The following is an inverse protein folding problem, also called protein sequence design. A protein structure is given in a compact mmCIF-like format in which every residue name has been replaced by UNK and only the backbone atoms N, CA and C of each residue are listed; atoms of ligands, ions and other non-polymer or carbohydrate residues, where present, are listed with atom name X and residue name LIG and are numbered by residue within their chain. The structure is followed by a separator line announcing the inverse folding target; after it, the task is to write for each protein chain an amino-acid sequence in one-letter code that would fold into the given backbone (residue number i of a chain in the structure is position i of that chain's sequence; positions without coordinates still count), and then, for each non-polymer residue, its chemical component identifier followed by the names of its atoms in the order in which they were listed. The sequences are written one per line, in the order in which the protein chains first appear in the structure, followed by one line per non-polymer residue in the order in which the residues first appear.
data_IF_580971446394
#
_entry.id   IF_580971446394
#
_cell.length_a   1.000
_cell.length_b   1.000
_cell.length_c   1.000
_cell.angle_alpha   90.00
_cell.angle_beta   90.00
_cell.angle_gamma   90.00
#
_symmetry.space_group_name_H-M   'P 1'
#
loop_
_entity.id
_entity.type
_entity.pdbx_description
1 polymer ?
#
# COMPACT_ATOMS: atom_id res chain seq x y z
N UNK A 1 -16.67 -9.81 6.16
CA UNK A 1 -16.86 -9.82 4.79
C UNK A 1 -15.35 -9.87 4.40
N UNK A 2 -14.46 -10.51 3.78
CA UNK A 2 -13.01 -9.75 3.33
C UNK A 2 -13.16 -8.57 2.40
N UNK A 3 -12.05 -7.85 2.67
CA UNK A 3 -11.71 -6.67 2.36
C UNK A 3 -10.75 -6.30 1.77
N UNK A 4 -10.49 -5.61 0.65
CA UNK A 4 -9.27 -5.80 0.06
C UNK A 4 -8.53 -4.43 0.72
N UNK A 5 -6.97 -4.88 0.44
CA UNK A 5 -5.89 -4.24 0.75
C UNK A 5 -5.79 -3.13 0.11
N UNK A 6 -5.72 -2.30 0.63
CA UNK A 6 -5.80 -0.43 -0.38
C UNK A 6 -3.57 -0.34 -0.62
N UNK A 7 -2.70 -0.56 -1.93
CA UNK A 7 -1.67 -0.68 -2.32
C UNK A 7 -1.66 0.75 -3.23
N UNK A 8 -0.42 1.38 -2.91
CA UNK A 8 -0.02 2.19 -4.01
C UNK A 8 1.21 2.46 -4.37
N UNK A 9 1.89 2.78 -5.19
CA UNK A 9 2.86 3.23 -5.31
C UNK A 9 2.60 5.01 -5.43
N UNK A 10 3.85 5.65 -4.99
CA UNK A 10 3.51 7.35 -4.73
C UNK A 10 4.56 8.00 -5.27
N UNK A 11 4.66 9.08 -5.90
CA UNK A 11 5.72 9.83 -5.88
C UNK A 11 5.95 11.11 -5.22
N UNK A 12 7.11 10.86 -4.59
CA UNK A 12 7.52 11.93 -3.64
C UNK A 12 8.61 13.37 -4.43
N UNK A 13 8.77 14.15 -3.73
CA UNK A 13 9.83 14.70 -4.05
C UNK A 13 10.69 15.37 -3.10
N UNK A 14 12.15 14.84 -2.83
CA UNK A 14 12.66 14.52 -1.51
C UNK A 14 13.00 16.61 -1.55
N UNK A 15 12.92 16.54 0.87
CA UNK A 15 13.09 17.97 0.63
C UNK A 15 14.46 18.84 0.39
N UNK A 16 15.41 17.72 0.55
CA UNK A 16 16.73 18.22 -0.09
C UNK A 16 16.99 18.40 -1.69
N UNK A 17 15.78 18.40 -2.74
CA UNK A 17 16.00 18.53 -3.83
C UNK A 17 16.47 20.15 -4.08
N UNK A 18 17.40 20.37 -5.66
CA UNK A 18 17.85 21.98 -5.98
C UNK A 18 16.56 22.04 -6.82
N UNK A 19 15.87 20.82 -7.36
CA UNK A 19 15.15 21.17 -8.54
C UNK A 19 13.83 20.51 -8.46
N UNK A 20 12.83 21.06 -7.01
CA UNK A 20 11.79 21.10 -6.81
C UNK A 20 10.71 21.81 -7.60
N UNK A 21 11.09 22.94 -8.05
CA UNK A 21 9.60 23.38 -9.13
C UNK A 21 9.58 21.93 -10.19
N UNK A 22 10.96 21.85 -11.17
CA UNK A 22 10.80 20.39 -12.29
C UNK A 22 10.29 19.57 -11.59
N UNK A 23 10.92 18.92 -10.26
CA UNK A 23 10.18 17.65 -9.74
C UNK A 23 8.48 17.91 -9.45
N UNK A 24 8.12 18.62 -9.33
CA UNK A 24 6.71 18.98 -9.45
C UNK A 24 5.91 19.06 -10.65
N UNK A 25 6.77 19.78 -11.52
CA UNK A 25 6.27 19.43 -12.98
C UNK A 25 5.84 18.31 -13.69
N UNK A 26 6.90 17.38 -13.09
CA UNK A 26 7.02 16.06 -13.69
C UNK A 26 5.95 15.55 -13.23
N UNK A 27 5.96 15.23 -11.29
CA UNK A 27 4.93 14.76 -10.95
C UNK A 27 3.73 14.99 -11.43
N UNK A 28 3.01 16.36 -12.03
CA UNK A 28 1.92 16.25 -12.67
C UNK A 28 1.88 16.06 -13.60
N UNK A 29 2.57 16.15 -14.72
CA UNK A 29 2.40 15.18 -15.82
C UNK A 29 2.67 13.94 -16.02
N UNK A 30 3.15 13.11 -15.21
CA UNK A 30 3.11 11.80 -14.63
C UNK A 30 2.08 11.03 -14.33
N UNK A 31 1.13 11.64 -13.29
CA UNK A 31 -0.10 11.59 -12.83
C UNK A 31 -1.44 12.31 -13.50
N UNK A 32 -1.05 12.43 -14.60
CA UNK A 32 -1.97 12.89 -15.83
C UNK A 32 -2.95 12.26 -16.30
N UNK A 33 -3.86 12.39 -16.93
CA UNK A 33 -4.77 11.48 -17.71
C UNK A 33 -4.16 11.16 -18.72
N UNK A 34 -3.83 11.90 -19.88
CA UNK A 34 -3.01 12.01 -20.49
C UNK A 34 -1.64 11.31 -21.05
N UNK A 35 -0.61 11.51 -19.75
CA UNK A 35 0.00 9.79 -19.77
C UNK A 35 -0.81 9.08 -19.38
N UNK A 36 -1.22 9.01 -18.35
CA UNK A 36 -2.61 7.28 -18.22
C UNK A 36 -2.78 6.86 -19.27
N UNK A 37 -3.51 7.07 -19.88
CA UNK A 37 -3.88 6.93 -21.00
C UNK A 37 -2.66 6.00 -22.05
N UNK A 38 -1.70 6.48 -22.11
CA UNK A 38 -0.18 6.40 -23.17
C UNK A 38 0.07 4.95 -22.17
N UNK A 39 0.23 4.94 -20.76
CA UNK A 39 1.25 4.15 -19.79
C UNK A 39 0.16 2.87 -19.67
N UNK A 40 -1.09 3.21 -19.55
CA UNK A 40 -1.99 2.05 -19.34
C UNK A 40 -2.00 0.61 -20.18
N UNK A 41 -1.73 0.68 -21.44
CA UNK A 41 -1.68 -0.39 -22.32
C UNK A 41 -0.26 -1.48 -22.42
N UNK A 42 0.23 -0.12 -21.75
CA UNK A 42 1.85 -0.76 -21.36
C UNK A 42 2.07 -2.02 -20.14
N UNK A 43 0.38 -1.94 -19.62
CA UNK A 43 0.46 -2.69 -18.24
C UNK A 43 -0.17 -2.03 -16.62
N UNK A 44 0.14 -1.08 -17.06
CA UNK A 44 -0.39 0.18 -15.33
C UNK A 44 -1.65 0.15 -14.88
N UNK A 45 -1.88 -0.62 -14.05
CA UNK A 45 -3.29 -0.02 -13.73
C UNK A 45 -3.38 1.32 -12.95
N UNK A 46 -4.42 2.54 -13.26
CA UNK A 46 -4.39 3.51 -12.86
C UNK A 46 -4.97 3.59 -11.58
N UNK A 47 -4.76 4.80 -11.20
CA UNK A 47 -5.32 5.05 -9.43
C UNK A 47 -6.08 6.34 -9.71
N UNK A 48 -6.66 7.06 -10.75
CA UNK A 48 -7.18 8.10 -11.39
C UNK A 48 -8.78 7.35 -11.70
N UNK A 49 -10.07 7.69 -10.89
CA UNK A 49 -11.24 7.19 -11.38
C UNK A 49 -11.73 7.29 -12.63
N UNK A 50 -11.30 8.96 -13.50
CA UNK A 50 -11.58 8.66 -15.28
C UNK A 50 -10.80 8.01 -15.75
N UNK A 51 -9.33 7.44 -15.63
CA UNK A 51 -8.71 6.24 -16.65
C UNK A 51 -9.71 4.69 -16.59
N UNK A 52 -10.16 4.99 -15.23
CA UNK A 52 -10.49 3.52 -14.74
C UNK A 52 -12.33 3.42 -15.23
N UNK A 53 -13.09 4.67 -15.48
CA UNK A 53 -14.30 4.55 -16.24
C UNK A 53 -13.98 4.83 -17.80
N UNK A 54 -12.87 5.01 -18.22
CA UNK A 54 -12.74 5.35 -19.60
C UNK A 54 -13.57 4.50 -20.51
N UNK A 55 -14.27 4.47 -21.88
CA UNK A 55 -14.88 3.37 -22.44
C UNK A 55 -13.66 2.79 -23.03
N UNK A 56 -12.96 3.19 -23.64
CA UNK A 56 -11.50 2.52 -24.48
C UNK A 56 -10.96 1.60 -23.52
N UNK A 57 -10.14 2.59 -22.19
CA UNK A 57 -9.59 1.77 -21.33
C UNK A 57 -10.49 0.78 -20.59
N UNK A 58 -11.85 0.53 -20.65
CA UNK A 58 -12.66 0.00 -19.02
C UNK A 58 -12.49 -1.19 -20.44
N UNK A 59 -12.90 -1.12 -21.59
CA UNK A 59 -13.43 -1.89 -22.62
C UNK A 59 -12.23 -2.99 -22.59
N UNK A 60 -11.07 -2.41 -22.81
CA UNK A 60 -9.86 -3.31 -22.95
C UNK A 60 -9.38 -3.89 -21.91
N UNK A 61 -9.97 -3.25 -20.52
CA UNK A 61 -9.26 -3.54 -19.20
C UNK A 61 -10.48 -4.32 -18.27
N UNK A 62 -11.08 -5.45 -18.11
CA UNK A 62 -12.61 -5.47 -17.67
C UNK A 62 -12.14 -5.74 -16.11
N UNK A 63 -11.20 -5.79 -15.55
CA UNK A 63 -10.73 -5.53 -14.34
C UNK A 63 -11.24 -4.60 -13.84
N UNK A 64 -10.88 -3.21 -14.25
CA UNK A 64 -10.99 -2.06 -13.91
C UNK A 64 -12.24 -2.18 -13.32
N UNK A 65 -13.44 -2.29 -13.59
CA UNK A 65 -14.59 -2.62 -12.55
C UNK A 65 -14.54 -2.64 -11.42
N UNK A 66 -13.65 -3.83 -11.04
CA UNK A 66 -13.23 -4.37 -9.33
C UNK A 66 -12.57 -3.44 -9.11
N UNK A 67 -11.25 -2.70 -9.62
CA UNK A 67 -10.75 -2.00 -9.01
C UNK A 67 -11.36 -0.68 -8.68
N UNK A 68 -12.49 -0.21 -9.54
CA UNK A 68 -13.26 1.16 -9.25
C UNK A 68 -14.23 -0.09 -8.04
N UNK A 69 -14.53 -1.09 -8.06
CA UNK A 69 -15.91 -1.31 -6.58
C UNK A 69 -14.76 -1.66 -5.56
N UNK A 70 -13.37 -1.52 -5.51
CA UNK A 70 -12.73 -1.65 -4.32
C UNK A 70 -12.61 -0.36 -3.37
N UNK A 71 -12.20 0.98 -3.93
CA UNK A 71 -11.89 1.82 -3.47
C UNK A 71 -12.96 2.69 -2.39
N UNK A 72 -14.40 1.82 -2.24
CA UNK A 72 -14.83 2.57 -1.69
C UNK A 72 -15.13 1.60 -0.07
N UNK A 73 -14.33 0.37 -0.41
CA UNK A 73 -14.31 -0.76 0.79
C UNK A 73 -12.64 -1.02 1.25
N UNK A 74 -11.89 -0.67 0.37
CA UNK A 74 -10.25 -0.85 1.00
C UNK A 74 -10.08 -0.46 1.98
N UNK A 75 -8.98 -1.48 2.67
CA UNK A 75 -8.60 -1.16 4.11
C UNK A 75 -7.27 -0.82 3.92
N UNK A 76 -6.59 0.26 4.35
CA UNK A 76 -5.24 0.75 4.46
C UNK A 76 -4.29 -0.10 5.29
N UNK A 77 -3.06 -0.42 5.26
CA UNK A 77 -2.42 -0.82 6.05
C UNK A 77 -2.13 0.15 7.42
N UNK A 78 -1.39 0.30 8.86
CA UNK A 78 -1.70 1.31 9.59
C UNK A 78 -1.15 2.33 8.83
N UNK A 79 -0.83 3.47 9.64
CA UNK A 79 0.22 4.55 8.63
C UNK A 79 0.59 4.98 10.08
N UNK A 80 1.87 4.30 10.68
CA UNK A 80 3.23 4.49 11.38
C UNK A 80 4.15 4.83 11.47
N UNK A 81 5.31 5.41 11.85
CA UNK A 81 7.08 4.78 11.01
C UNK A 81 7.17 3.71 11.16
N UNK A 82 6.84 3.09 12.42
CA UNK A 82 7.19 1.35 12.74
C UNK A 82 6.89 0.57 12.13
N UNK A 83 5.61 0.70 11.42
CA UNK A 83 4.54 -0.26 10.41
C UNK A 83 4.84 -1.45 10.12
N UNK A 84 6.58 -0.88 9.25
CA UNK A 84 7.36 -2.44 8.67
C UNK A 84 8.43 -3.25 9.72
N UNK A 85 8.35 -2.29 11.25
CA UNK A 85 8.51 -3.85 11.32
C UNK A 85 7.59 -4.54 12.24
N UNK A 86 6.49 -3.81 12.36
CA UNK A 86 5.28 -5.09 12.83
C UNK A 86 4.81 -5.70 11.44
N UNK A 87 4.89 -4.93 10.60
CA UNK A 87 4.20 -5.84 9.35
C UNK A 87 5.30 -7.40 9.49
N UNK A 88 6.78 -6.82 9.31
CA UNK A 88 7.98 -8.02 9.30
C UNK A 88 7.35 -8.90 10.41
N UNK A 89 7.42 -8.90 11.64
CA UNK A 89 6.84 -10.04 12.66
C UNK A 89 5.18 -10.55 12.39
N UNK A 90 4.68 -9.89 11.92
CA UNK A 90 3.12 -10.78 11.12
C UNK A 90 3.85 -11.62 9.72
N UNK A 91 4.25 -11.35 8.92
CA UNK A 91 4.62 -12.13 8.18
C UNK A 91 5.59 -13.14 9.16
N UNK A 92 6.05 -13.27 9.81
CA UNK A 92 7.14 -14.23 10.61
C UNK A 92 6.34 -15.34 10.73
N UNK A 93 5.39 -14.81 11.47
CA UNK A 93 4.29 -15.81 12.35
C UNK A 93 3.12 -16.29 11.49
N UNK A 94 3.02 -15.94 10.44
CA UNK A 94 1.81 -15.80 9.61
C UNK A 94 2.35 -17.33 8.25
N UNK A 95 3.85 -17.35 8.14
CA UNK A 95 4.77 -18.13 7.45
C UNK A 95 4.80 -19.09 8.33
N UNK A 96 5.37 -19.31 9.35
CA UNK A 96 5.08 -20.55 10.64
C UNK A 96 3.96 -21.28 10.58
N UNK A 97 2.84 -20.36 10.77
CA UNK A 97 1.54 -21.24 10.43
C UNK A 97 1.63 -21.66 9.44
N UNK A 98 1.75 -21.39 8.39
CA UNK A 98 1.03 -22.44 6.88
C UNK A 98 1.91 -23.31 6.68
N UNK A 99 3.70 -22.84 7.43
CA UNK A 99 4.73 -24.38 7.09
C UNK A 99 3.90 -25.17 8.58
N UNK A 100 3.41 -24.80 9.40
CA UNK A 100 3.23 -26.10 10.40
C UNK A 100 3.66 -25.82 11.69
N UNK A 101 4.91 -24.80 11.67
CA UNK A 101 6.11 -24.41 12.82
C UNK A 101 5.24 -24.23 13.79
N UNK A 102 4.29 -23.77 13.91
CA UNK A 102 3.22 -22.83 14.66
C UNK A 102 1.95 -22.75 14.19
N UNK A 103 0.92 -22.88 15.53
CA UNK A 103 -0.68 -23.18 15.45
C UNK A 103 -1.20 -21.91 15.32
N UNK A 104 -2.28 -21.83 14.69
CA UNK A 104 -2.37 -20.13 14.59
C UNK A 104 -2.69 -19.64 16.07
N UNK A 105 -2.88 -20.42 17.00
CA UNK A 105 -3.31 -20.34 18.74
C UNK A 105 -2.14 -19.81 19.26
N UNK A 106 -1.11 -20.03 18.97
CA UNK A 106 0.55 -20.36 19.39
C UNK A 106 0.68 -18.72 18.73
N UNK A 107 0.67 -18.72 17.38
CA UNK A 107 1.53 -17.60 16.76
C UNK A 107 0.57 -15.99 17.02
N UNK A 108 -0.33 -16.43 16.85
CA UNK A 108 -1.73 -15.12 17.65
C UNK A 108 -0.93 -14.69 18.90
N UNK A 109 -0.81 -15.70 20.16
CA UNK A 109 -0.58 -15.21 21.18
C UNK A 109 1.34 -14.74 21.23
N UNK A 110 1.92 -15.08 20.70
CA UNK A 110 3.55 -15.09 20.33
C UNK A 110 3.38 -13.65 19.36
N UNK A 111 2.67 -13.73 18.07
CA UNK A 111 2.98 -12.08 18.06
C UNK A 111 2.50 -11.10 18.73
N UNK A 112 1.17 -11.26 19.58
CA UNK A 112 0.68 -9.93 20.62
C UNK A 112 1.46 -9.96 21.37
N UNK A 113 2.25 -10.81 22.15
CA UNK A 113 3.37 -10.27 23.01
C UNK A 113 5.00 -9.80 22.97
N UNK A 114 5.23 -9.81 21.25
CA UNK A 114 6.02 -9.37 20.53
C UNK A 114 5.27 -7.81 20.37
N UNK A 115 4.31 -7.95 20.09
CA UNK A 115 3.91 -6.30 19.49
C UNK A 115 3.83 -5.25 20.50
N UNK A 116 3.24 -6.17 21.85
CA UNK A 116 2.87 -5.00 22.91
C UNK A 116 4.36 -4.78 23.34
N UNK A 117 5.35 -5.47 23.78
CA UNK A 117 6.57 -5.26 24.13
C UNK A 117 7.39 -4.45 22.96
N UNK A 118 7.12 -4.37 21.58
CA UNK A 118 7.46 -3.50 20.61
C UNK A 118 6.87 -2.12 20.78
N UNK A 119 5.67 -1.93 21.38
CA UNK A 119 5.18 -0.78 21.39
C UNK A 119 5.25 -0.01 22.53
N UNK A 120 5.91 -0.87 23.90
CA UNK A 120 6.84 -0.23 25.05
C UNK A 120 7.84 0.15 24.87
N UNK A 121 8.57 -0.42 24.60
CA UNK A 121 9.86 -0.09 24.11
C UNK A 121 10.09 1.29 22.65
N UNK A 122 9.42 1.53 22.02
CA UNK A 122 8.76 2.64 20.85
C UNK A 122 8.36 4.21 22.01
N UNK A 123 7.36 3.30 23.10
CA UNK A 123 7.00 4.93 23.90
C UNK A 123 7.94 5.04 24.79
N UNK A 124 8.96 4.41 25.09
CA UNK A 124 9.97 5.03 25.96
C UNK A 124 11.28 5.28 25.03
N UNK A 125 11.06 5.27 23.85
CA UNK A 125 12.11 6.01 23.02
C UNK A 125 12.14 7.29 23.04
N UNK A 126 11.30 7.69 22.97
CA UNK A 126 9.89 9.04 22.47
C UNK A 126 10.14 9.94 23.59
N UNK A 127 10.27 9.09 24.88
CA UNK A 127 10.52 9.96 26.07
C UNK A 127 11.32 10.58 26.25
N UNK A 128 12.37 10.18 25.81
CA UNK A 128 13.84 10.66 25.72
C UNK A 128 14.37 11.90 24.66
#
# INVERSE_FOLDING_TARGET
KASPVAGTWALSIPKSSKHKKLAASFARWWGSYTFGRKIVPAGMNPARKDLLTDKELAKANPWFAGIMANFNRAVVRPRFPEYRKVSDRISVHFTNCLTGIETPAVAARKLHQELTTMSEKIRQSRSH
#
